data_IF_131382596343
#
_entry.id   IF_131382596343
#
_cell.length_a   1.000
_cell.length_b   1.000
_cell.length_c   1.000
_cell.angle_alpha   90.00
_cell.angle_beta   90.00
_cell.angle_gamma   90.00
#
_symmetry.space_group_name_H-M   'P 1'
#
loop_
_entity.id
_entity.type
_entity.pdbx_description
1 polymer ?
#
# COMPACT_ATOMS: atom_id res chain seq x y z
N UNK A 1 5.65 15.68 -36.46
CA UNK A 1 4.78 15.70 -35.32
C UNK A 1 3.48 14.54 -35.23
N UNK A 2 4.31 13.61 -34.74
CA UNK A 2 3.00 12.14 -34.50
C UNK A 2 2.60 12.66 -33.27
N UNK A 3 1.19 12.55 -33.50
CA UNK A 3 0.28 13.32 -31.80
C UNK A 3 0.45 12.65 -30.61
N UNK A 4 0.43 12.92 -29.24
CA UNK A 4 0.68 12.30 -28.21
C UNK A 4 -0.54 11.52 -27.48
N UNK A 5 -1.16 10.52 -29.13
CA UNK A 5 -2.35 9.51 -28.05
C UNK A 5 -1.82 8.83 -27.12
N UNK A 6 -2.15 9.02 -26.14
CA UNK A 6 -1.95 7.68 -24.95
C UNK A 6 -3.42 7.03 -25.41
N UNK A 7 -4.08 5.92 -24.79
CA UNK A 7 -5.45 5.58 -24.89
C UNK A 7 -6.64 6.59 -24.79
N UNK A 8 -7.52 7.46 -25.11
CA UNK A 8 -7.73 8.46 -25.37
C UNK A 8 -8.56 9.19 -24.20
N UNK A 9 -8.67 8.73 -23.29
CA UNK A 9 -9.21 8.68 -21.67
C UNK A 9 -8.41 9.49 -20.78
N UNK A 10 -6.97 9.71 -20.78
CA UNK A 10 -6.08 10.04 -19.81
C UNK A 10 -7.16 11.94 -19.39
N UNK A 11 -6.47 11.82 -18.11
CA UNK A 11 -7.07 13.49 -17.73
C UNK A 11 -5.26 14.14 -17.95
N UNK A 12 -5.93 15.42 -18.91
CA UNK A 12 -4.15 16.12 -19.29
C UNK A 12 -4.28 17.33 -18.76
N UNK A 13 -3.34 17.32 -17.81
CA UNK A 13 -3.26 18.94 -16.98
C UNK A 13 -1.80 19.88 -17.72
N UNK A 14 -1.91 20.68 -18.64
CA UNK A 14 -1.09 21.58 -19.54
C UNK A 14 -0.51 21.87 -18.26
N UNK A 15 0.95 22.61 -18.92
CA UNK A 15 1.64 23.15 -17.67
C UNK A 15 1.35 24.76 -17.49
N UNK A 16 0.04 25.38 -17.69
CA UNK A 16 -0.45 26.07 -16.90
C UNK A 16 -1.43 26.04 -15.83
N UNK A 17 -1.22 24.78 -16.13
CA UNK A 17 -2.18 24.20 -14.65
C UNK A 17 -1.36 24.60 -13.59
N UNK A 18 -1.89 25.07 -12.41
CA UNK A 18 -1.40 25.76 -11.37
C UNK A 18 -2.14 24.81 -9.99
N UNK A 19 -2.76 23.91 -9.67
CA UNK A 19 -3.40 23.16 -8.99
C UNK A 19 -4.28 23.87 -8.15
N UNK A 20 -4.28 23.60 -7.11
CA UNK A 20 -5.72 24.12 -6.26
C UNK A 20 -4.37 24.34 -4.94
N UNK A 21 -5.01 25.77 -3.98
CA UNK A 21 -4.12 26.70 -3.08
C UNK A 21 -4.43 25.23 -1.85
N UNK A 22 -2.86 24.87 -0.79
CA UNK A 22 -2.90 23.79 0.09
C UNK A 22 -4.04 24.21 0.80
N UNK A 23 -4.23 25.64 1.12
CA UNK A 23 -4.86 26.65 2.24
C UNK A 23 -6.35 25.52 2.50
N UNK A 24 -6.83 25.26 1.19
CA UNK A 24 -8.10 24.63 0.96
C UNK A 24 -8.45 23.49 1.43
N UNK A 25 -7.52 23.11 2.17
CA UNK A 25 -6.92 21.48 2.36
C UNK A 25 -6.42 21.35 3.64
N UNK A 26 -7.01 20.35 4.69
CA UNK A 26 -6.64 19.67 5.56
C UNK A 26 -4.88 18.87 5.33
N UNK A 27 -3.49 19.58 5.91
CA UNK A 27 -2.98 18.72 5.77
C UNK A 27 -2.06 18.76 6.79
N UNK A 28 -1.63 17.42 7.45
CA UNK A 28 -0.69 17.81 8.72
C UNK A 28 0.55 18.61 9.09
N UNK A 29 0.36 18.90 10.27
CA UNK A 29 1.05 20.46 10.85
C UNK A 29 2.36 20.25 10.03
N UNK A 30 3.61 18.82 9.78
CA UNK A 30 4.75 18.50 9.83
C UNK A 30 4.69 19.06 8.61
N UNK A 31 4.17 19.08 7.46
CA UNK A 31 3.90 19.48 5.68
C UNK A 31 3.00 20.71 5.42
N UNK A 32 2.41 21.19 6.33
CA UNK A 32 1.65 22.50 5.78
C UNK A 32 2.69 23.52 4.93
N UNK A 33 3.83 23.66 5.84
CA UNK A 33 4.55 24.72 5.21
C UNK A 33 5.27 24.18 3.92
N UNK A 34 5.61 22.75 3.76
CA UNK A 34 6.34 22.25 2.70
C UNK A 34 5.46 21.90 1.71
N UNK A 35 4.11 22.08 1.36
CA UNK A 35 3.34 21.60 0.26
C UNK A 35 2.74 23.13 0.16
N UNK A 36 2.78 23.86 -1.10
CA UNK A 36 2.48 25.13 -1.47
C UNK A 36 0.89 24.65 -2.29
N UNK A 37 0.77 23.83 -3.12
CA UNK A 37 0.03 23.37 -4.27
C UNK A 37 -0.44 21.69 -4.15
N UNK A 38 -2.16 21.41 -4.13
CA UNK A 38 -2.66 20.12 -4.46
C UNK A 38 -2.44 20.26 -5.83
N UNK A 39 -1.85 19.30 -6.88
CA UNK A 39 -2.34 19.17 -7.88
C UNK A 39 -3.43 18.46 -8.35
N UNK A 40 -3.30 17.10 -7.08
CA UNK A 40 -4.82 16.62 -7.49
C UNK A 40 -5.26 15.71 -6.30
N UNK A 41 -6.73 16.41 -5.95
CA UNK A 41 -7.19 16.05 -4.79
C UNK A 41 -7.61 14.46 -5.09
N UNK A 42 -7.49 13.80 -3.70
CA UNK A 42 -7.85 12.41 -3.56
C UNK A 42 -8.88 11.63 -4.18
N UNK A 43 -10.03 12.92 -3.55
CA UNK A 43 -11.75 12.45 -4.47
C UNK A 43 -11.31 12.41 -6.48
N UNK A 44 -10.38 13.68 -6.58
CA UNK A 44 -10.74 13.06 -7.80
C UNK A 44 -9.90 12.10 -8.21
N UNK A 45 -8.84 11.80 -7.94
CA UNK A 45 -7.78 10.07 -8.26
C UNK A 45 -9.24 9.06 -8.11
N UNK A 46 -9.26 9.07 -6.81
CA UNK A 46 -10.48 8.20 -6.56
C UNK A 46 -11.67 8.24 -7.90
N UNK A 47 -12.52 9.09 -8.35
CA UNK A 47 -13.35 8.99 -9.48
C UNK A 47 -12.10 8.64 -10.99
N UNK A 48 -11.26 8.98 -10.83
CA UNK A 48 -10.34 8.59 -12.00
C UNK A 48 -10.23 7.44 -12.19
N UNK A 49 -9.72 6.47 -10.88
CA UNK A 49 -9.56 5.04 -10.51
C UNK A 49 -11.06 3.70 -11.08
N UNK A 50 -12.14 5.10 -10.41
CA UNK A 50 -13.55 4.07 -11.46
C UNK A 50 -13.63 4.19 -12.50
N UNK A 51 -13.47 5.27 -13.57
CA UNK A 51 -13.52 4.92 -15.15
C UNK A 51 -12.07 4.15 -15.77
N UNK A 52 -11.02 3.82 -14.95
CA UNK A 52 -9.97 3.36 -15.21
C UNK A 52 -10.40 1.76 -15.09
N UNK A 53 -10.88 1.42 -14.08
CA UNK A 53 -11.45 0.20 -14.02
C UNK A 53 -12.13 -0.40 -14.92
N UNK A 54 -13.33 0.69 -15.30
CA UNK A 54 -14.19 0.28 -16.43
C UNK A 54 -13.47 0.14 -17.52
N UNK A 55 -12.35 0.82 -18.16
CA UNK A 55 -11.43 1.02 -19.10
C UNK A 55 -10.79 -0.68 -19.27
N UNK A 56 -10.24 -0.73 -18.11
CA UNK A 56 -9.54 -2.11 -18.53
C UNK A 56 -9.71 -3.45 -18.69
N UNK A 57 -10.92 -3.37 -17.56
CA UNK A 57 -11.95 -4.38 -17.62
C UNK A 57 -12.66 -4.70 -18.93
N UNK A 58 -12.99 -3.81 -19.40
CA UNK A 58 -13.59 -3.58 -20.93
C UNK A 58 -13.14 -3.80 -21.97
N UNK A 59 -11.59 -4.03 -22.24
CA UNK A 59 -10.39 -4.18 -22.92
C UNK A 59 -10.19 -5.74 -22.99
N UNK A 60 -9.85 -6.14 -21.69
CA UNK A 60 -10.11 -7.72 -21.33
C UNK A 60 -10.54 -8.24 -21.72
N UNK A 61 -12.27 -7.90 -21.11
CA UNK A 61 -13.42 -8.37 -21.86
C UNK A 61 -13.62 -8.77 -23.49
N UNK A 62 -13.54 -8.13 -24.29
CA UNK A 62 -13.26 -8.07 -25.47
C UNK A 62 -11.85 -8.72 -26.07
N UNK A 63 -11.58 -9.05 -25.36
CA UNK A 63 -9.84 -10.03 -25.58
C UNK A 63 -10.27 -11.16 -25.19
N UNK A 64 -11.24 -11.71 -24.23
CA UNK A 64 -11.61 -12.86 -23.87
C UNK A 64 -11.10 -13.22 -22.71
N UNK A 65 -10.40 -12.08 -21.85
CA UNK A 65 -9.22 -13.09 -21.04
C UNK A 65 -10.61 -13.04 -19.25
N UNK A 66 -10.07 -14.24 -19.06
CA UNK A 66 -10.59 -14.80 -17.41
C UNK A 66 -10.19 -14.25 -16.74
N UNK A 67 -9.05 -14.05 -16.17
CA UNK A 67 -7.92 -14.22 -15.42
C UNK A 67 -6.87 -12.71 -15.61
N UNK A 68 -6.55 -11.89 -14.82
CA UNK A 68 -5.61 -10.75 -14.75
C UNK A 68 -4.71 -10.67 -13.50
N UNK A 69 -3.52 -10.75 -13.59
CA UNK A 69 -2.56 -10.55 -12.53
C UNK A 69 -2.27 -8.91 -12.80
N UNK A 70 -2.22 -8.41 -11.28
CA UNK A 70 -1.86 -6.95 -11.05
C UNK A 70 -0.43 -7.19 -10.45
N UNK A 71 0.40 -6.47 -11.07
CA UNK A 71 1.79 -6.37 -10.22
C UNK A 71 1.98 -5.12 -10.24
N UNK A 72 2.03 -4.92 -8.59
CA UNK A 72 2.26 -3.62 -7.69
C UNK A 72 3.54 -3.74 -7.66
N UNK A 73 4.33 -2.29 -8.30
CA UNK A 73 5.48 -2.00 -7.86
C UNK A 73 5.43 -1.30 -7.00
N UNK A 74 6.70 -2.08 -6.25
CA UNK A 74 6.68 -0.83 -4.88
C UNK A 74 8.08 -0.38 -4.74
N UNK A 75 8.18 0.75 -3.44
CA UNK A 75 6.89 1.23 -3.03
C UNK A 75 5.95 1.97 -3.07
N UNK A 76 5.87 2.67 -4.12
CA UNK A 76 5.38 3.85 -4.42
C UNK A 76 4.04 3.68 -4.89
N UNK A 77 3.95 2.68 -6.04
CA UNK A 77 3.11 1.83 -6.21
C UNK A 77 1.45 1.59 -5.43
N UNK A 78 1.79 1.17 -4.10
CA UNK A 78 1.44 0.41 -3.07
C UNK A 78 -0.49 1.02 -2.86
N UNK A 79 -0.23 2.26 -2.85
CA UNK A 79 -1.90 3.07 -2.40
C UNK A 79 -2.74 3.26 -3.80
N UNK A 80 -1.96 3.52 -4.92
CA UNK A 80 -2.54 3.23 -6.29
C UNK A 80 -2.90 1.86 -6.65
N UNK A 81 -1.94 0.87 -6.25
CA UNK A 81 -2.80 -0.37 -6.97
C UNK A 81 -3.61 -0.72 -5.85
N UNK A 82 -3.27 -0.64 -4.50
CA UNK A 82 -4.49 -1.20 -3.71
C UNK A 82 -5.93 -0.54 -4.13
N UNK A 83 -6.16 1.05 -4.43
CA UNK A 83 -7.07 1.47 -4.83
C UNK A 83 -8.06 1.13 -6.15
N UNK A 84 -6.72 0.73 -7.00
CA UNK A 84 -7.32 -0.05 -8.36
C UNK A 84 -7.71 -0.99 -8.09
N UNK A 85 -7.16 -1.84 -7.46
CA UNK A 85 -7.47 -3.62 -7.21
C UNK A 85 -8.89 -4.10 -6.72
N UNK A 86 -9.02 -2.94 -5.68
CA UNK A 86 -10.76 -2.93 -4.68
C UNK A 86 -11.45 -2.60 -6.00
N UNK A 87 -11.30 -1.22 -6.60
CA UNK A 87 -11.97 -0.85 -7.92
C UNK A 87 -12.41 -1.91 -9.09
N UNK A 88 -11.19 -2.85 -10.03
CA UNK A 88 -11.58 -3.61 -10.50
C UNK A 88 -12.43 -5.22 -9.61
N UNK A 89 -11.81 -5.38 -8.87
CA UNK A 89 -13.00 -6.10 -8.04
C UNK A 89 -14.16 -6.01 -7.83
N UNK A 90 -14.46 -4.86 -7.50
CA UNK A 90 -15.93 -4.25 -7.55
C UNK A 90 -16.34 -4.05 -8.80
N UNK A 91 -16.14 -3.94 -9.99
CA UNK A 91 -16.48 -3.54 -11.18
C UNK A 91 -16.19 -5.07 -11.98
N UNK A 92 -15.47 -6.08 -11.56
CA UNK A 92 -15.64 -7.32 -12.07
C UNK A 92 -16.57 -7.95 -11.80
N UNK A 93 -17.16 -8.04 -10.29
CA UNK A 93 -18.39 -8.86 -9.90
C UNK A 93 -19.38 -8.47 -10.34
N UNK A 94 -19.67 -7.04 -11.10
CA UNK A 94 -20.95 -6.38 -11.63
C UNK A 94 -21.41 -6.66 -13.14
N UNK A 95 -19.88 -7.52 -13.94
CA UNK A 95 -20.23 -7.93 -15.34
C UNK A 95 -20.61 -9.29 -15.28
N UNK A 96 -21.31 -9.19 -16.90
CA UNK A 96 -21.96 -10.37 -16.80
C UNK A 96 -20.60 -11.82 -17.05
N UNK A 97 -19.57 -11.05 -17.75
CA UNK A 97 -18.05 -11.90 -18.25
C UNK A 97 -17.18 -11.73 -16.44
N UNK A 98 -17.64 -11.97 -15.51
CA UNK A 98 -16.09 -11.95 -14.43
C UNK A 98 -14.92 -12.26 -15.04
N UNK A 99 -14.08 -11.38 -14.17
CA UNK A 99 -12.30 -11.95 -14.40
C UNK A 99 -11.85 -11.25 -13.42
N UNK A 100 -11.23 -13.17 -12.84
CA UNK A 100 -10.64 -12.52 -11.66
C UNK A 100 -9.65 -12.01 -11.74
N UNK A 101 -9.52 -10.93 -11.03
CA UNK A 101 -8.39 -10.42 -10.29
C UNK A 101 -7.25 -10.60 -9.25
N UNK A 102 -6.17 -10.79 -9.57
CA UNK A 102 -5.29 -10.99 -8.28
C UNK A 102 -4.28 -10.29 -8.39
N UNK A 103 -3.59 -10.37 -7.29
CA UNK A 103 -2.36 -9.21 -7.16
C UNK A 103 -0.92 -9.60 -6.56
N UNK A 104 0.04 -9.32 -7.42
CA UNK A 104 1.36 -9.44 -6.57
C UNK A 104 1.91 -8.10 -6.43
N UNK A 105 3.50 -8.73 -6.42
CA UNK A 105 4.42 -7.34 -6.06
C UNK A 105 6.08 -7.65 -6.81
N UNK A 106 6.66 -6.21 -7.02
CA UNK A 106 7.91 -6.41 -7.25
C UNK A 106 8.15 -5.17 -6.55
N UNK A 107 9.60 -5.55 -5.71
CA UNK A 107 10.21 -4.20 -5.25
C UNK A 107 10.97 -3.69 -6.51
N UNK A 108 11.51 -2.24 -7.03
CA UNK A 108 12.20 -1.51 -7.97
C UNK A 108 12.77 -0.29 -7.60
N UNK A 109 13.94 -0.57 -7.73
CA UNK A 109 14.65 0.73 -7.01
C UNK A 109 15.98 1.60 -7.91
N UNK A 110 15.89 2.59 -8.75
CA UNK A 110 16.70 3.11 -9.38
C UNK A 110 18.01 3.42 -8.63
N UNK A 111 18.90 3.12 -9.19
CA UNK A 111 20.31 3.65 -8.31
C UNK A 111 20.72 4.48 -9.66
N UNK A 112 21.22 5.56 -9.11
CA UNK A 112 22.77 6.53 -9.95
C UNK A 112 23.72 5.94 -9.21
N UNK A 113 24.41 4.79 -10.13
CA UNK A 113 25.36 4.65 -9.96
C UNK A 113 26.51 5.88 -10.87
N UNK A 114 27.58 6.81 -10.66
CA UNK A 114 28.07 7.89 -11.49
C UNK A 114 29.18 7.15 -12.52
N UNK A 115 29.34 5.72 -12.33
CA UNK A 115 30.10 5.11 -13.68
C UNK A 115 29.11 4.12 -14.61
N UNK A 116 27.86 3.90 -14.39
CA UNK A 116 27.13 2.96 -15.28
C UNK A 116 25.64 3.51 -15.35
N UNK A 117 25.22 4.77 -15.17
CA UNK A 117 24.14 5.19 -15.57
C UNK A 117 22.86 4.90 -14.46
N UNK A 118 21.36 5.22 -14.92
CA UNK A 118 20.31 4.78 -14.48
C UNK A 118 20.00 3.24 -14.23
N UNK A 119 19.98 2.16 -13.50
CA UNK A 119 20.02 0.68 -13.71
C UNK A 119 18.82 0.80 -12.56
N UNK A 120 18.02 -0.17 -12.95
CA UNK A 120 16.67 -0.22 -12.40
C UNK A 120 16.97 -1.11 -11.54
N UNK A 121 17.02 -1.59 -10.40
CA UNK A 121 17.48 -3.28 -9.76
C UNK A 121 16.02 -3.48 -9.61
N UNK A 122 15.60 -4.85 -9.87
CA UNK A 122 14.16 -5.40 -9.77
C UNK A 122 14.43 -6.87 -9.03
N UNK A 123 13.41 -7.15 -7.76
CA UNK A 123 13.47 -7.89 -6.63
C UNK A 123 12.34 -8.41 -6.95
N UNK A 124 11.65 -10.04 -7.36
CA UNK A 124 10.68 -10.02 -7.45
C UNK A 124 10.41 -10.26 -5.31
N UNK A 125 8.93 -10.42 -5.26
CA UNK A 125 8.36 -10.77 -4.35
C UNK A 125 8.03 -12.17 -4.20
N UNK A 126 8.01 -13.16 -4.94
CA UNK A 126 6.96 -14.39 -5.58
C UNK A 126 8.02 -15.11 -6.69
N UNK A 127 8.17 -16.31 -6.87
CA UNK A 127 8.13 -16.68 -8.16
C UNK A 127 7.71 -16.50 -9.38
N UNK A 128 8.54 -15.79 -10.15
CA UNK A 128 8.00 -15.27 -11.52
C UNK A 128 6.58 -16.40 -12.73
N UNK A 129 7.52 -17.56 -12.62
CA UNK A 129 7.11 -18.61 -13.66
C UNK A 129 5.44 -18.79 -13.40
N UNK A 130 5.24 -18.54 -12.32
CA UNK A 130 3.32 -18.38 -12.31
C UNK A 130 2.76 -17.57 -13.29
N UNK A 131 3.38 -16.65 -13.86
CA UNK A 131 3.23 -15.31 -15.13
C UNK A 131 2.97 -15.82 -16.24
N UNK A 132 3.54 -16.72 -16.55
CA UNK A 132 3.77 -18.20 -17.55
C UNK A 132 2.24 -17.83 -18.58
N UNK A 133 2.07 -17.61 -19.44
CA UNK A 133 0.61 -17.90 -20.23
C UNK A 133 -0.67 -17.06 -19.16
N UNK A 134 0.10 -16.04 -18.84
CA UNK A 134 -0.77 -15.38 -17.78
C UNK A 134 -1.48 -13.99 -18.45
N UNK A 135 -2.11 -13.70 -18.20
CA UNK A 135 -2.38 -11.97 -18.55
C UNK A 135 -1.94 -11.10 -17.30
N UNK A 136 -1.17 -10.06 -17.66
CA UNK A 136 -0.77 -9.23 -16.41
C UNK A 136 -0.75 -7.59 -16.69
N UNK A 137 -0.84 -7.18 -15.56
CA UNK A 137 -1.12 -5.59 -15.19
C UNK A 137 -0.01 -4.94 -14.22
N UNK A 138 1.13 -4.31 -15.16
CA UNK A 138 1.94 -4.02 -14.27
C UNK A 138 1.04 -2.33 -13.75
N UNK A 139 1.63 -2.14 -12.46
CA UNK A 139 0.92 -1.19 -12.02
C UNK A 139 1.45 -0.20 -11.10
N UNK A 140 2.17 1.26 -11.85
CA UNK A 140 3.17 1.88 -10.83
C UNK A 140 2.59 3.35 -10.96
N UNK A 141 2.83 3.89 -9.69
CA UNK A 141 2.37 5.27 -9.39
C UNK A 141 2.80 6.36 -9.95
N UNK A 142 4.17 6.41 -10.75
CA UNK A 142 4.41 7.44 -11.47
C UNK A 142 5.37 7.75 -12.80
N UNK A 143 5.06 7.96 -13.67
CA UNK A 143 6.01 7.67 -14.87
C UNK A 143 6.97 9.51 -15.28
N UNK A 144 7.98 9.12 -15.06
CA UNK A 144 8.95 10.24 -15.48
C UNK A 144 9.74 10.26 -16.96
N UNK A 145 10.95 9.76 -17.28
CA UNK A 145 11.28 9.45 -18.06
C UNK A 145 11.01 7.96 -19.06
N UNK A 146 10.27 7.51 -18.21
CA UNK A 146 10.27 5.60 -18.66
C UNK A 146 10.86 5.24 -18.67
N UNK A 147 12.16 5.01 -18.43
CA UNK A 147 13.46 3.95 -18.48
C UNK A 147 12.85 2.98 -17.84
N UNK A 148 12.36 3.26 -16.26
CA UNK A 148 12.28 2.14 -15.33
C UNK A 148 10.93 0.84 -15.67
N UNK A 149 10.10 1.76 -16.33
CA UNK A 149 8.95 1.07 -16.34
C UNK A 149 9.18 0.10 -17.53
N UNK A 150 9.78 0.41 -18.85
CA UNK A 150 10.59 -0.56 -19.75
C UNK A 150 11.14 -1.82 -19.48
N UNK A 151 12.14 -1.31 -18.63
CA UNK A 151 12.82 -2.24 -17.76
C UNK A 151 12.04 -3.19 -17.17
N UNK A 152 10.76 -2.99 -16.44
CA UNK A 152 10.32 -3.72 -16.12
C UNK A 152 9.41 -4.48 -16.46
N UNK A 153 8.84 -4.01 -17.57
CA UNK A 153 8.28 -5.10 -18.56
C UNK A 153 9.09 -5.63 -19.43
N UNK A 154 10.09 -5.53 -19.86
CA UNK A 154 10.94 -6.44 -20.49
C UNK A 154 11.42 -7.49 -19.15
N UNK A 155 11.39 -7.25 -18.02
CA UNK A 155 11.80 -7.68 -16.96
C UNK A 155 10.96 -9.27 -16.92
N UNK A 156 9.16 -8.60 -16.93
CA UNK A 156 8.52 -9.24 -16.17
C UNK A 156 8.02 -10.20 -18.13
N UNK A 157 8.47 -9.61 -19.45
CA UNK A 157 8.25 -10.27 -20.39
C UNK A 157 8.89 -11.19 -20.50
N UNK A 158 10.36 -11.86 -19.83
CA UNK A 158 11.27 -13.04 -19.70
C UNK A 158 10.46 -14.11 -19.11
N UNK A 159 9.66 -14.21 -18.56
CA UNK A 159 8.53 -15.08 -17.95
C UNK A 159 7.27 -15.76 -18.80
N UNK A 160 7.07 -15.33 -20.49
CA UNK A 160 6.59 -15.59 -21.49
C UNK A 160 4.88 -15.23 -21.00
N UNK A 161 4.48 -14.30 -20.22
CA UNK A 161 3.05 -14.12 -19.85
C UNK A 161 2.51 -13.69 -20.86
N UNK A 162 0.92 -13.77 -21.48
CA UNK A 162 0.11 -14.34 -22.80
C UNK A 162 -0.50 -12.93 -22.85
N UNK A 163 -0.07 -11.65 -22.28
CA UNK A 163 0.11 -10.22 -22.31
C UNK A 163 0.40 -10.00 -21.03
N UNK A 164 0.84 -8.49 -21.95
CA UNK A 164 1.41 -7.79 -20.56
C UNK A 164 0.90 -6.25 -21.22
N UNK A 165 0.61 -5.43 -20.28
CA UNK A 165 -0.48 -4.04 -19.68
C UNK A 165 0.32 -3.23 -19.23
N UNK A 166 0.67 -1.97 -19.11
CA UNK A 166 0.70 -1.32 -18.02
C UNK A 166 0.01 0.01 -17.50
N UNK A 167 -0.27 -0.16 -16.27
CA UNK A 167 -1.11 0.94 -15.53
C UNK A 167 -0.51 1.99 -15.07
N UNK A 168 -0.39 3.03 -14.77
CA UNK A 168 0.15 4.15 -14.85
C UNK A 168 -0.85 5.31 -13.54
N UNK A 169 -0.73 6.17 -13.05
CA UNK A 169 -1.44 6.80 -12.17
C UNK A 169 -1.17 8.07 -12.97
N UNK A 170 0.27 8.49 -12.56
CA UNK A 170 0.58 9.54 -13.21
C UNK A 170 1.41 9.23 -14.08
N UNK A 171 1.65 10.63 -15.34
CA UNK A 171 2.64 10.85 -16.39
C UNK A 171 3.15 11.95 -16.29
N UNK A 172 4.47 11.94 -16.48
CA UNK A 172 5.02 13.68 -16.50
C UNK A 172 5.08 14.38 -18.02
N UNK A 173 4.55 15.36 -18.11
CA UNK A 173 4.89 15.84 -18.91
C UNK A 173 5.96 16.35 -19.49
N UNK A 174 7.30 15.64 -20.24
CA UNK A 174 8.71 16.07 -20.73
C UNK A 174 8.98 15.85 -21.87
N UNK A 175 9.28 17.20 -22.02
CA UNK A 175 9.14 18.01 -23.68
C UNK A 175 10.44 17.03 -24.87
N UNK A 176 11.05 16.10 -24.34
CA UNK A 176 12.25 15.18 -25.03
C UNK A 176 12.85 13.85 -24.98
N UNK A 177 11.95 12.86 -24.03
CA UNK A 177 12.09 11.92 -24.02
C UNK A 177 11.44 10.84 -24.87
N UNK A 178 11.99 10.13 -25.53
CA UNK A 178 11.36 8.81 -26.53
C UNK A 178 10.95 7.97 -25.29
N UNK A 179 10.04 8.40 -24.46
CA UNK A 179 9.92 7.26 -23.03
C UNK A 179 8.56 6.22 -23.60
N UNK A 180 9.09 5.01 -23.38
CA UNK A 180 7.71 3.96 -22.83
C UNK A 180 6.69 4.83 -22.19
N UNK A 181 5.41 4.08 -22.92
CA UNK A 181 4.01 4.62 -22.82
C UNK A 181 3.42 3.66 -22.03
N UNK A 182 2.61 4.06 -20.76
CA UNK A 182 1.94 2.95 -20.37
C UNK A 182 0.55 2.91 -20.95
N UNK A 183 -0.32 1.62 -20.30
CA UNK A 183 -1.47 0.88 -21.90
C UNK A 183 -2.61 2.04 -21.17
N UNK A 184 -2.73 2.31 -19.61
CA UNK A 184 -3.12 3.05 -18.91
C UNK A 184 -3.10 3.93 -18.03
N UNK A 185 -3.20 5.32 -18.59
CA UNK A 185 -2.97 6.70 -17.68
C UNK A 185 -3.68 7.50 -17.05
N UNK A 186 -4.00 7.27 -15.56
CA UNK A 186 -4.92 8.07 -14.79
C UNK A 186 -4.76 9.70 -15.17
N UNK A 187 -3.89 10.19 -14.85
CA UNK A 187 -3.58 11.63 -15.36
C UNK A 187 -1.80 11.96 -15.77
N UNK A 188 -2.04 13.03 -16.86
CA UNK A 188 -0.93 13.77 -17.26
C UNK A 188 -0.58 14.79 -16.61
N UNK A 189 0.61 15.17 -16.13
CA UNK A 189 0.96 16.35 -15.32
C UNK A 189 2.12 17.02 -15.68
N UNK A 190 2.17 18.41 -15.29
CA UNK A 190 3.12 18.86 -15.56
C UNK A 190 4.56 18.54 -14.84
N UNK A 191 5.99 18.90 -15.52
CA UNK A 191 6.76 18.12 -14.68
C UNK A 191 7.54 19.03 -13.36
N UNK A 192 6.41 18.69 -12.66
CA UNK A 192 7.37 19.50 -11.09
C UNK A 192 7.39 18.15 -10.21
N UNK A 193 7.41 18.44 -8.66
CA UNK A 193 7.85 17.59 -7.78
C UNK A 193 7.13 17.23 -7.31
N UNK A 194 6.29 15.99 -7.70
CA UNK A 194 5.24 15.40 -6.93
C UNK A 194 5.47 14.60 -5.34
N UNK A 195 4.51 14.21 -4.74
CA UNK A 195 4.81 13.55 -3.54
C UNK A 195 2.82 13.01 -3.15
N UNK A 196 3.14 12.37 -2.37
CA UNK A 196 1.55 12.16 -2.00
C UNK A 196 0.80 11.03 -2.20
N UNK A 197 -0.20 10.90 -1.65
CA UNK A 197 -0.88 9.05 -2.63
C UNK A 197 0.27 8.15 -3.03
N UNK A 198 0.41 7.99 -1.60
CA UNK A 198 2.16 6.72 -1.70
C UNK A 198 3.08 7.14 -2.32
N UNK A 199 3.06 8.25 -3.14
CA UNK A 199 4.49 8.64 -3.64
C UNK A 199 5.30 9.36 -3.31
N UNK A 200 6.47 9.31 -2.62
CA UNK A 200 6.96 9.79 -1.72
C UNK A 200 8.36 10.86 -2.09
N UNK A 201 9.04 11.59 -1.39
CA UNK A 201 10.89 12.37 -1.46
C UNK A 201 11.08 11.38 -0.45
N UNK A 202 12.46 10.57 -0.50
CA UNK A 202 13.19 10.05 0.77
C UNK A 202 12.51 9.61 2.19
N UNK A 203 11.40 8.64 1.64
CA UNK A 203 10.50 7.94 2.44
C UNK A 203 9.33 9.17 3.42
N UNK A 204 9.23 10.36 2.50
CA UNK A 204 8.42 11.20 3.46
C UNK A 204 7.12 11.33 2.59
N UNK A 205 6.14 11.88 3.00
CA UNK A 205 4.96 12.62 2.41
C UNK A 205 3.97 11.15 1.51
N UNK A 206 4.45 9.91 1.78
CA UNK A 206 3.42 9.10 1.32
C UNK A 206 2.20 9.15 1.90
N UNK A 207 2.04 9.31 3.18
CA UNK A 207 0.56 9.69 3.71
C UNK A 207 -0.09 10.68 3.37
N UNK A 208 0.21 11.55 2.72
CA UNK A 208 -0.60 12.96 1.95
C UNK A 208 -1.75 12.12 1.42
N UNK A 209 -2.69 12.47 1.58
CA UNK A 209 -4.06 12.10 0.80
C UNK A 209 -4.48 12.08 -0.38
N UNK A 210 -3.42 13.30 -1.02
CA UNK A 210 -3.56 14.26 -2.32
C UNK A 210 -2.10 13.54 -3.33
N UNK A 211 -2.20 14.04 -4.06
CA UNK A 211 -1.14 14.46 -4.93
C UNK A 211 -0.45 16.05 -4.57
N UNK A 212 0.68 16.08 -4.63
CA UNK A 212 0.81 17.47 -3.94
C UNK A 212 2.30 17.88 -4.54
N UNK A 213 2.48 19.14 -4.95
CA UNK A 213 3.21 19.46 -5.57
C UNK A 213 4.65 20.22 -4.12
N UNK A 214 5.97 19.64 -4.14
CA UNK A 214 6.48 20.24 -3.40
C UNK A 214 7.37 21.51 -3.34
N UNK A 215 7.49 22.36 -2.32
CA UNK A 215 8.00 23.80 -2.79
C UNK A 215 9.64 23.60 -2.55
N UNK A 216 10.48 24.92 -2.55
CA UNK A 216 11.69 24.59 -2.33
C UNK A 216 12.21 24.73 -1.26
N UNK A 217 11.51 24.81 0.04
CA UNK A 217 12.12 24.69 1.21
C UNK A 217 11.92 23.13 1.46
N UNK A 218 10.92 22.69 1.03
CA UNK A 218 10.30 21.03 1.59
C UNK A 218 11.54 20.51 0.85
N UNK A 219 11.96 20.58 -0.17
CA UNK A 219 13.02 20.10 -0.80
C UNK A 219 14.26 19.63 -0.13
N UNK A 220 14.54 21.28 0.41
CA UNK A 220 16.07 21.61 0.85
C UNK A 220 15.41 20.49 2.30
N UNK A 221 14.53 20.61 2.99
CA UNK A 221 14.20 20.01 4.75
C UNK A 221 14.41 18.71 4.63
N UNK A 222 14.09 17.78 3.40
CA UNK A 222 13.97 16.30 3.47
C UNK A 222 14.76 15.84 2.50
N UNK A 223 15.66 16.76 2.28
CA UNK A 223 16.95 15.82 1.47
C UNK A 223 17.62 15.15 2.55
N UNK A 224 18.03 14.08 1.82
CA UNK A 224 18.64 13.26 2.57
C UNK A 224 18.12 12.42 4.03
N UNK A 225 17.13 12.74 4.50
CA UNK A 225 16.33 12.24 5.73
C UNK A 225 15.41 11.13 5.51
N UNK A 226 15.52 10.64 4.38
CA UNK A 226 15.41 9.24 3.61
C UNK A 226 16.11 7.89 4.27
N UNK A 227 15.60 6.97 4.41
CA UNK A 227 16.88 5.55 4.31
C UNK A 227 16.71 5.01 5.78
N UNK A 228 16.02 4.96 6.39
CA UNK A 228 15.83 3.85 7.17
C UNK A 228 14.97 3.15 6.50
N UNK A 229 15.13 2.35 5.78
CA UNK A 229 14.66 0.77 5.47
C UNK A 229 14.14 0.13 6.75
N UNK A 230 13.25 0.10 7.15
CA UNK A 230 13.15 -0.08 8.59
C UNK A 230 13.01 -1.42 8.57
N UNK A 231 11.76 -2.20 7.71
CA UNK A 231 11.63 -3.54 7.06
C UNK A 231 13.48 -4.32 7.37
N UNK A 232 14.03 -3.87 6.35
CA UNK A 232 15.51 -4.23 5.56
C UNK A 232 16.54 -4.32 6.63
N UNK A 233 16.63 -2.85 7.28
CA UNK A 233 17.43 -2.92 8.48
C UNK A 233 17.61 -3.27 9.56
N UNK A 234 16.02 -3.46 9.65
CA UNK A 234 15.65 -4.39 11.03
C UNK A 234 16.22 -5.55 11.18
N UNK A 235 15.64 -6.10 9.87
CA UNK A 235 16.19 -7.62 9.44
C UNK A 235 17.69 -8.02 9.34
N UNK A 236 18.30 -7.09 8.70
CA UNK A 236 19.66 -7.46 8.96
C UNK A 236 20.51 -6.62 10.41
N UNK A 237 19.99 -6.20 11.08
CA UNK A 237 20.52 -6.02 12.58
C UNK A 237 19.90 -7.15 13.19
N UNK A 238 18.69 -7.68 13.01
CA UNK A 238 18.37 -9.05 14.14
C UNK A 238 18.77 -10.00 13.36
N UNK A 239 19.61 -10.39 12.15
CA UNK A 239 20.42 -11.75 11.74
C UNK A 239 22.02 -11.26 11.99
N UNK A 240 22.07 -9.78 12.34
CA UNK A 240 23.74 -9.71 12.32
C UNK A 240 24.17 -9.52 14.16
N UNK A 241 23.00 -8.84 14.86
CA UNK A 241 23.46 -9.03 16.35
C UNK A 241 23.69 -10.01 17.16
N UNK A 242 24.43 -10.76 17.57
CA UNK A 242 24.68 -10.93 19.08
C UNK A 242 24.80 -9.82 19.69
N UNK A 243 24.38 -9.68 21.12
CA UNK A 243 23.51 -8.63 21.36
C UNK A 243 25.19 -8.20 22.19
N UNK A 244 25.86 -7.10 21.90
CA UNK A 244 26.10 -5.83 22.23
C UNK A 244 25.87 -5.43 23.59
N UNK A 245 25.86 -4.50 24.44
CA UNK A 245 25.27 -3.96 25.48
C UNK A 245 24.90 -2.28 25.54
N UNK A 246 25.18 -1.57 24.33
CA UNK A 246 25.19 0.17 24.45
C UNK A 246 24.57 0.61 23.23
N UNK A 247 23.69 -0.18 22.85
CA UNK A 247 22.45 1.19 21.73
C UNK A 247 21.26 -0.15 21.62
N UNK A 248 20.31 0.26 22.58
CA UNK A 248 19.25 -0.46 22.70
C UNK A 248 18.22 0.94 21.29
N UNK A 249 17.34 0.48 20.89
CA UNK A 249 16.29 0.60 19.88
C UNK A 249 15.13 -0.14 20.84
N UNK A 250 14.79 0.75 21.73
CA UNK A 250 13.46 0.35 22.52
C UNK A 250 12.42 0.31 21.60
N UNK A 251 11.66 -0.90 20.82
CA UNK A 251 11.20 -1.20 20.14
C UNK A 251 10.05 -1.90 21.21
N UNK A 252 8.88 -1.24 21.30
CA UNK A 252 7.94 -1.90 21.99
C UNK A 252 6.56 -2.69 21.13
N UNK A 253 6.61 -4.22 21.30
CA UNK A 253 5.51 -4.94 20.84
C UNK A 253 4.79 -5.07 21.38
N UNK A 254 3.56 -3.75 21.16
CA UNK A 254 2.33 -4.19 22.06
C UNK A 254 1.23 -4.72 21.21
N UNK A 255 1.02 -6.04 21.99
CA UNK A 255 -0.04 -6.49 21.11
C UNK A 255 -1.34 -5.62 21.80
N UNK A 256 -1.72 -4.53 20.44
CA UNK A 256 -2.96 -3.92 20.74
C UNK A 256 -4.21 -5.39 20.77
N UNK A 257 -4.68 -5.52 21.40
CA UNK A 257 -5.81 -6.26 21.90
C UNK A 257 -7.68 -5.07 21.57
N UNK A 258 -7.04 -4.69 20.36
CA UNK A 258 -8.57 -3.66 19.72
C UNK A 258 -9.31 -4.71 20.10
N UNK A 259 -10.53 -4.32 20.82
CA UNK A 259 -11.91 -5.26 21.08
C UNK A 259 -11.55 -5.93 20.30
N UNK A 260 -11.60 -7.86 20.20
CA UNK A 260 -11.84 -8.42 19.60
C UNK A 260 -13.50 -9.03 19.70
N UNK A 261 -13.78 -8.73 18.46
CA UNK A 261 -14.69 -9.71 18.18
C UNK A 261 -15.10 -11.41 18.44
N UNK A 262 -15.50 -11.83 19.23
CA UNK A 262 -15.62 -12.72 19.93
C UNK A 262 -16.93 -13.62 18.98
N UNK A 263 -16.51 -14.45 18.25
CA UNK A 263 -17.79 -15.15 17.91
C UNK A 263 -18.19 -16.63 18.42
N UNK A 264 -18.77 -16.57 19.29
CA UNK A 264 -19.04 -18.06 19.53
C UNK A 264 -18.99 -19.54 19.11
N UNK A 265 -19.19 -20.16 19.08
CA UNK A 265 -18.90 -21.62 18.25
C UNK A 265 -20.15 -21.71 17.85
N UNK A 266 -21.26 -21.45 18.43
CA UNK A 266 -22.70 -21.28 17.84
C UNK A 266 -23.14 -20.45 16.79
N UNK A 267 -22.01 -19.48 16.55
CA UNK A 267 -22.18 -18.70 15.54
C UNK A 267 -22.21 -19.08 14.07
N UNK A 268 -23.49 -18.66 13.41
CA UNK A 268 -23.73 -19.75 11.97
C UNK A 268 -23.96 -18.87 10.76
N UNK A 269 -22.89 -17.84 11.09
CA UNK A 269 -23.02 -16.45 10.25
C UNK A 269 -24.38 -15.93 9.39
N UNK A 270 -24.21 -15.56 8.32
CA UNK A 270 -25.03 -15.19 7.46
C UNK A 270 -25.53 -15.50 6.12
N UNK A 271 -26.82 -15.78 5.51
CA UNK A 271 -27.07 -16.78 4.47
C UNK A 271 -26.49 -15.87 3.49
N UNK A 272 -25.60 -16.97 2.51
CA UNK A 272 -25.36 -16.29 1.27
C UNK A 272 -25.92 -15.32 0.39
N UNK A 273 -27.42 -16.05 0.54
CA UNK A 273 -28.49 -15.40 -0.36
C UNK A 273 -28.63 -13.73 -0.20
N UNK A 274 -27.96 -13.39 1.25
CA UNK A 274 -29.02 -11.72 1.26
C UNK A 274 -27.56 -11.02 0.98
N UNK A 275 -26.84 -11.50 -0.27
CA UNK A 275 -25.13 -11.10 -0.97
C UNK A 275 -25.25 -11.53 -1.74
N UNK A 276 -24.95 -10.37 -2.79
CA UNK A 276 -24.29 -10.27 -4.34
C UNK A 276 -22.76 -10.79 -4.45
N UNK A 277 -22.95 -12.47 -4.94
CA UNK A 277 -21.66 -13.23 -4.89
C UNK A 277 -21.60 -13.32 -6.51
N UNK A 278 -20.04 -13.04 -7.00
CA UNK A 278 -19.68 -13.59 -8.36
C UNK A 278 -20.08 -15.19 -8.61
N UNK A 279 -20.94 -15.09 -9.71
CA UNK A 279 -21.62 -16.43 -10.66
C UNK A 279 -20.36 -17.73 -10.35
N UNK A 280 -19.25 -17.73 -10.49
CA UNK A 280 -18.17 -18.68 -10.09
C UNK A 280 -18.21 -19.33 -8.78
N UNK A 281 -18.56 -18.21 -7.85
CA UNK A 281 -19.00 -18.64 -6.21
C UNK A 281 -19.94 -19.20 -5.74
N UNK A 282 -20.77 -18.51 -6.55
CA UNK A 282 -22.36 -18.32 -5.95
C UNK A 282 -22.63 -19.78 -5.37
N UNK A 283 -22.57 -20.76 -6.33
CA UNK A 283 -23.00 -22.20 -5.58
C UNK A 283 -22.05 -22.99 -4.20
N UNK A 284 -20.75 -22.26 -4.07
CA UNK A 284 -19.88 -22.52 -3.85
C UNK A 284 -19.85 -21.99 -2.13
N UNK A 285 -20.24 -20.79 -2.17
CA UNK A 285 -20.46 -20.27 -0.51
C UNK A 285 -21.89 -20.07 0.23
N UNK A 286 -22.39 -20.82 0.98
CA UNK A 286 -23.75 -21.12 1.94
C UNK A 286 -23.74 -20.41 2.68
N UNK A 287 -22.46 -19.63 3.05
CA UNK A 287 -22.85 -18.92 4.53
C UNK A 287 -21.56 -17.64 4.54
N UNK A 288 -22.02 -16.40 4.80
CA UNK A 288 -20.82 -15.13 4.93
C UNK A 288 -20.46 -15.22 6.44
N UNK A 289 -19.61 -15.46 6.75
CA UNK A 289 -19.45 -15.09 8.26
C UNK A 289 -19.14 -13.79 9.18
N UNK A 290 -18.01 -13.09 8.09
CA UNK A 290 -18.16 -11.44 8.37
C UNK A 290 -18.56 -10.76 6.70
N UNK A 291 -19.79 -10.21 7.08
CA UNK A 291 -19.84 -9.15 6.16
C UNK A 291 -19.23 -8.08 5.95
N UNK A 292 -18.15 -7.66 4.65
CA UNK A 292 -17.72 -6.53 4.27
C UNK A 292 -17.41 -5.51 5.19
N UNK A 293 -18.97 -4.71 5.05
CA UNK A 293 -18.82 -3.54 5.97
C UNK A 293 -18.96 -3.62 7.26
N UNK A 294 -19.06 -4.96 7.63
CA UNK A 294 -18.39 -4.83 9.37
C UNK A 294 -17.40 -4.80 9.32
N UNK A 295 -16.16 -5.18 8.55
CA UNK A 295 -14.88 -5.70 8.47
C UNK A 295 -14.43 -4.16 8.42
N UNK A 296 -14.85 -3.10 7.23
CA UNK A 296 -14.73 -1.78 7.20
C UNK A 296 -15.14 -0.98 8.72
N UNK A 297 -16.10 -1.21 9.60
CA UNK A 297 -16.28 -0.48 10.54
C UNK A 297 -15.48 -0.76 11.28
N UNK A 298 -14.93 -2.23 11.65
CA UNK A 298 -13.80 -2.91 12.35
C UNK A 298 -12.62 -2.37 12.13
N UNK A 299 -11.82 -2.06 11.29
CA UNK A 299 -11.24 -1.28 11.12
C UNK A 299 -10.82 0.14 11.23
N UNK A 300 -12.15 0.74 11.17
CA UNK A 300 -11.74 1.95 11.77
C UNK A 300 -11.90 2.16 13.39
N UNK A 301 -12.72 1.52 13.84
CA UNK A 301 -12.46 1.35 15.24
C UNK A 301 -11.39 0.98 15.48
N UNK A 302 -10.35 0.10 14.86
CA UNK A 302 -9.13 -0.47 15.54
C UNK A 302 -8.51 0.54 15.42
N UNK A 303 -8.52 1.80 13.95
CA UNK A 303 -7.41 3.04 14.08
C UNK A 303 -7.28 3.98 15.25
N UNK A 304 -8.61 4.07 15.32
CA UNK A 304 -9.52 4.96 16.78
C UNK A 304 -8.43 4.57 17.73
N UNK A 305 -8.99 2.96 18.16
CA UNK A 305 -8.34 2.30 19.45
C UNK A 305 -6.49 2.59 19.72
N UNK A 306 -6.19 2.28 18.49
CA UNK A 306 -4.77 2.23 17.94
C UNK A 306 -3.91 3.28 18.52
N UNK A 307 -3.97 4.35 17.85
CA UNK A 307 -4.50 6.21 17.63
C UNK A 307 -4.34 6.73 19.26
N UNK A 308 -5.35 6.12 19.98
CA UNK A 308 -5.88 7.05 21.39
C UNK A 308 -5.12 6.33 22.33
N UNK A 309 -5.00 5.11 22.18
CA UNK A 309 -3.64 4.11 22.96
C UNK A 309 -2.09 4.64 23.38
N UNK A 310 -1.60 4.98 21.73
CA UNK A 310 -0.41 5.52 21.13
C UNK A 310 -0.39 6.93 21.45
N UNK A 311 -1.48 7.81 21.83
CA UNK A 311 -1.78 9.10 21.98
C UNK A 311 -1.46 9.13 23.86
N UNK A 312 -1.91 8.13 24.06
CA UNK A 312 -1.72 8.39 25.79
C UNK A 312 -0.63 8.08 26.24
N UNK A 313 0.57 7.50 25.36
CA UNK A 313 1.77 6.51 25.99
C UNK A 313 2.98 7.41 25.16
N UNK A 314 2.22 8.86 24.56
CA UNK A 314 3.18 10.30 24.06
C UNK A 314 3.66 9.61 22.54
N UNK A 315 3.68 8.40 21.95
CA UNK A 315 4.02 8.21 21.02
C UNK A 315 3.66 9.55 19.65
N UNK A 316 4.67 9.55 18.72
CA UNK A 316 5.11 10.37 17.99
C UNK A 316 5.28 9.86 16.39
N UNK A 317 5.56 8.59 15.95
CA UNK A 317 5.67 8.01 14.93
C UNK A 317 5.56 6.46 14.82
N UNK A 318 4.52 5.88 14.20
CA UNK A 318 4.16 4.69 13.79
C UNK A 318 4.70 4.33 13.05
N UNK A 319 5.44 2.71 12.47
CA UNK A 319 5.48 2.11 11.06
C UNK A 319 4.62 0.93 11.44
N UNK A 320 4.08 0.59 10.23
CA UNK A 320 3.21 -0.48 9.71
C UNK A 320 4.07 -1.18 8.81
N UNK A 321 4.59 -2.84 9.17
CA UNK A 321 5.49 -3.95 8.39
C UNK A 321 4.42 -4.68 8.05
N UNK A 322 3.97 -4.58 6.67
CA UNK A 322 3.12 -4.94 5.83
C UNK A 322 3.93 -6.38 5.38
N UNK A 323 3.66 -7.21 5.98
CA UNK A 323 3.94 -8.76 4.90
C UNK A 323 2.62 -9.05 3.95
N UNK A 324 3.50 -8.90 2.86
CA UNK A 324 3.44 -9.29 1.44
C UNK A 324 2.56 -11.10 1.86
N UNK A 325 1.44 -10.94 0.49
CA UNK A 325 0.88 -12.00 0.61
C UNK A 325 -0.06 -12.77 1.58
N UNK A 326 -0.91 -11.53 1.72
CA UNK A 326 -2.71 -11.80 2.44
C UNK A 326 -3.06 -10.39 3.19
N UNK A 327 -1.52 -9.83 3.67
CA UNK A 327 -2.15 -9.12 4.65
C UNK A 327 -2.02 -7.52 3.58
N UNK A 328 -1.73 -7.62 2.19
CA UNK A 328 -1.44 -6.38 1.57
C UNK A 328 -2.61 -5.37 1.73
N UNK A 329 -4.09 -5.99 1.50
CA UNK A 329 -5.11 -5.01 1.41
C UNK A 329 -5.76 -4.39 3.16
N UNK A 330 -5.40 -5.47 4.13
CA UNK A 330 -5.52 -4.93 5.07
C UNK A 330 -4.70 -3.76 5.96
N UNK A 331 -3.01 -4.43 5.30
CA UNK A 331 -2.30 -3.01 6.03
C UNK A 331 -2.61 -1.72 4.73
N UNK A 332 -3.00 -1.78 3.81
CA UNK A 332 -3.13 -0.26 3.07
C UNK A 332 -4.41 0.02 3.44
N UNK A 333 -5.64 -0.59 4.17
CA UNK A 333 -7.00 0.08 4.16
C UNK A 333 -6.45 0.73 5.59
N UNK A 334 -5.79 0.12 6.55
CA UNK A 334 -5.60 0.33 8.00
C UNK A 334 -4.46 1.42 7.92
N UNK A 335 -3.51 1.82 6.76
CA UNK A 335 -2.54 2.87 6.79
C UNK A 335 -3.31 3.78 6.25
N UNK A 336 -4.08 3.80 5.80
CA UNK A 336 -5.28 5.19 5.18
C UNK A 336 -6.36 5.43 6.25
N UNK A 337 -6.84 4.39 7.01
CA UNK A 337 -7.52 4.58 7.90
C UNK A 337 -7.07 5.50 9.05
N UNK A 338 -5.68 5.21 9.32
CA UNK A 338 -5.15 5.44 10.69
C UNK A 338 -4.98 7.15 10.35
N UNK A 339 -4.16 7.19 8.69
CA UNK A 339 -3.68 8.81 8.53
C UNK A 339 -4.70 9.45 8.49
N UNK A 340 -6.12 9.30 8.23
CA UNK A 340 -7.43 10.07 8.06
C UNK A 340 -7.58 10.23 9.51
N UNK A 341 -7.59 9.08 10.48
CA UNK A 341 -8.27 10.14 11.71
C UNK A 341 -6.58 10.35 12.58
N UNK A 342 -5.36 10.52 12.34
CA UNK A 342 -4.15 10.90 12.70
C UNK A 342 -4.28 12.63 12.39
N UNK A 343 -4.26 13.18 10.82
CA UNK A 343 -5.08 14.26 10.48
C UNK A 343 -6.19 15.03 11.82
N UNK A 344 -6.96 14.50 12.03
CA UNK A 344 -7.99 15.11 12.53
C UNK A 344 -7.48 15.28 14.13
N UNK A 345 -6.62 14.70 14.51
CA UNK A 345 -6.08 15.30 16.04
C UNK A 345 -5.36 16.08 16.34
N UNK A 346 -5.05 16.68 17.93
CA UNK A 346 -4.48 17.33 18.35
C UNK A 346 -3.16 17.05 18.20
N UNK A 347 -2.87 15.86 18.55
CA UNK A 347 -1.36 15.39 18.77
C UNK A 347 -1.42 14.58 17.54
N UNK A 348 -0.75 15.18 15.95
CA UNK A 348 -0.20 14.05 15.19
C UNK A 348 0.63 13.02 15.37
N UNK A 349 0.51 12.01 14.72
CA UNK A 349 1.11 10.89 15.33
C UNK A 349 1.53 10.56 13.22
N UNK A 350 2.53 10.08 12.91
CA UNK A 350 2.85 10.27 11.67
C UNK A 350 3.08 8.28 11.75
N UNK A 351 2.20 8.41 10.26
CA UNK A 351 2.18 7.12 10.13
C UNK A 351 3.06 6.58 8.63
N UNK A 352 3.72 5.64 9.10
CA UNK A 352 4.71 5.61 7.85
C UNK A 352 4.58 3.89 7.56
N UNK A 353 4.44 3.22 6.71
CA UNK A 353 4.59 1.45 5.99
C UNK A 353 5.59 1.44 5.31
N UNK A 354 6.16 0.13 5.73
CA UNK A 354 7.28 -0.83 5.11
C UNK A 354 6.57 -2.03 4.36
N UNK A 355 7.20 -2.86 3.22
CA UNK A 355 6.82 -3.93 2.94
C UNK A 355 7.94 -5.00 3.28
N UNK A 356 7.57 -6.40 4.10
CA UNK A 356 8.11 -7.33 3.86
C UNK A 356 8.12 -8.69 2.86
N UNK A 357 8.64 -9.00 2.39
CA UNK A 357 8.44 -10.28 0.96
C UNK A 357 8.90 -11.22 1.89
N UNK A 358 7.87 -12.05 2.49
CA UNK A 358 8.11 -13.27 3.40
C UNK A 358 7.78 -14.36 2.42
N UNK A 359 8.39 -15.81 2.23
CA UNK A 359 8.53 -16.70 0.87
C UNK A 359 6.91 -17.95 1.88
N UNK A 360 7.41 -17.44 3.63
CA UNK A 360 6.23 -18.51 4.25
C UNK A 360 5.62 -17.73 5.20
N UNK A 361 4.77 -18.20 5.93
CA UNK A 361 3.88 -17.98 7.60
C UNK A 361 5.18 -18.31 8.20
N UNK A 362 6.13 -19.27 8.32
CA UNK A 362 7.09 -20.34 9.16
C UNK A 362 8.45 -18.73 9.17
N UNK A 363 8.43 -18.49 8.03
CA UNK A 363 9.52 -17.31 7.84
C UNK A 363 8.94 -15.96 8.64
N UNK A 364 7.54 -15.97 8.67
CA UNK A 364 6.99 -14.73 9.62
C UNK A 364 6.96 -14.81 10.97
N UNK A 365 6.85 -15.96 11.44
CA UNK A 365 6.96 -16.36 13.04
C UNK A 365 8.18 -16.48 13.35
N UNK A 366 8.57 -17.19 12.73
CA UNK A 366 10.19 -16.96 12.89
C UNK A 366 10.88 -15.82 13.20
N UNK A 367 10.73 -14.43 12.71
CA UNK A 367 11.25 -13.22 12.66
C UNK A 367 10.35 -13.04 14.07
N UNK A 368 9.00 -12.92 13.93
CA UNK A 368 8.17 -12.48 15.13
C UNK A 368 8.22 -13.16 16.52
N UNK A 369 8.68 -13.72 16.63
CA UNK A 369 9.90 -14.94 17.77
C UNK A 369 10.84 -14.12 17.99
N UNK A 370 11.70 -14.34 16.61
CA UNK A 370 12.84 -13.41 17.13
C UNK A 370 13.33 -11.78 17.69
N UNK A 371 12.07 -11.18 17.59
CA UNK A 371 11.54 -9.56 18.12
C UNK A 371 11.28 -10.50 19.45
N UNK A 372 10.61 -11.15 19.80
CA UNK A 372 10.00 -11.64 21.22
C UNK A 372 11.10 -12.18 22.24
N UNK A 373 11.75 -12.56 21.94
CA UNK A 373 12.94 -13.43 22.30
C UNK A 373 14.19 -12.09 22.59
N UNK A 374 14.19 -11.37 21.40
CA UNK A 374 15.52 -10.31 21.86
C UNK A 374 15.08 -9.14 22.62
N UNK A 375 13.73 -9.17 22.94
CA UNK A 375 13.09 -7.63 23.54
C UNK A 375 12.52 -8.00 24.73
N UNK A 376 12.82 -9.39 25.40
CA UNK A 376 12.06 -9.83 26.31
C UNK A 376 10.79 -10.51 27.08
N UNK A 377 10.64 -10.89 25.89
CA UNK A 377 9.21 -11.60 26.32
C UNK A 377 9.35 -13.41 26.92
N UNK A 378 9.26 -13.51 27.98
CA UNK A 378 8.75 -15.06 28.02
C UNK A 378 7.20 -15.62 28.07
N UNK A 379 7.33 -16.49 27.31
CA UNK A 379 5.73 -17.20 27.22
C UNK A 379 5.13 -16.46 25.63
N UNK A 380 5.62 -17.22 24.42
CA UNK A 380 4.55 -17.16 23.64
C UNK A 380 3.98 -18.96 23.31
N UNK A 381 4.34 -19.69 24.62
CA UNK A 381 4.24 -21.20 24.68
C UNK A 381 2.51 -21.91 24.97
N UNK A 382 1.72 -20.88 25.56
CA UNK A 382 0.53 -21.64 26.87
C UNK A 382 -0.34 -21.03 25.58
N UNK A 383 -0.69 -20.84 24.46
CA UNK A 383 -1.83 -21.15 23.84
C UNK A 383 -2.16 -21.75 23.32
N UNK A 384 -2.11 -23.42 24.19
CA UNK A 384 -3.01 -24.43 23.85
C UNK A 384 -2.92 -25.13 25.03
N UNK A 385 -4.32 -25.59 25.14
CA UNK A 385 -5.05 -27.03 26.04
C UNK A 385 -5.69 -26.16 27.72
N UNK A 386 -6.74 -25.94 27.50
CA UNK A 386 -7.94 -26.38 28.74
C UNK A 386 -7.25 -25.25 29.78
N UNK A 387 -8.54 -24.44 29.66
CA UNK A 387 -9.51 -23.80 31.06
C UNK A 387 -10.90 -23.16 30.59
N UNK A 388 -11.81 -23.44 30.60
CA UNK A 388 -13.05 -22.82 31.01
C UNK A 388 -13.10 -21.73 32.63
N UNK A 389 -12.64 -21.12 32.05
CA UNK A 389 -12.84 -19.75 32.96
C UNK A 389 -13.55 -18.56 32.23
N UNK A 390 -15.08 -18.00 32.63
CA UNK A 390 -15.57 -16.82 32.21
C UNK A 390 -14.53 -15.75 32.33
N UNK A 391 -14.73 -15.02 31.53
CA UNK A 391 -13.84 -13.60 31.17
C UNK A 391 -14.75 -12.76 32.22
N UNK A 392 -13.93 -12.52 33.21
CA UNK A 392 -14.11 -11.21 34.04
C UNK A 392 -13.05 -10.10 33.64
N UNK A 393 -13.70 -8.72 33.24
CA UNK A 393 -12.82 -7.49 32.96
C UNK A 393 -11.56 -7.83 33.75
N UNK A 394 -10.30 -8.10 33.33
CA UNK A 394 -9.01 -7.62 33.72
C UNK A 394 -8.98 -7.01 32.29
N UNK A 395 -8.73 -6.03 32.93
CA UNK A 395 -8.23 -4.20 32.63
C UNK A 395 -5.86 -4.79 32.79
N UNK A 396 -5.43 -4.92 31.75
CA UNK A 396 -4.29 -5.08 32.22
C UNK A 396 -4.08 -3.87 31.67
N UNK A 397 -3.62 -3.04 32.55
CA UNK A 397 -2.72 -1.77 32.79
C UNK A 397 -1.22 -2.27 33.00
N UNK A 398 -0.28 -2.17 32.35
CA UNK A 398 1.07 -2.65 32.82
C UNK A 398 1.94 -0.88 32.49
N UNK A 399 2.28 -1.11 34.49
CA UNK A 399 2.75 0.19 34.99
C UNK A 399 4.13 0.70 34.02
N UNK A 400 4.35 2.13 33.53
CA UNK A 400 5.59 2.72 33.07
C UNK A 400 5.97 3.35 33.89
N UNK A 401 7.49 2.85 34.37
CA UNK A 401 8.72 3.73 35.02
C UNK A 401 8.84 4.70 34.46
N UNK A 402 8.39 5.67 34.95
CA UNK A 402 9.28 6.84 34.54
C UNK A 402 10.63 6.79 34.78
N UNK A 403 11.56 7.55 34.30
CA UNK A 403 12.88 8.72 34.45
C UNK A 403 12.54 9.45 33.27
#
# INVERSE_FOLDING_TARGET
MASREYKNDCIIFDDSYEGYSAKNFTLPEPYEKHISTILIPGGMVRSRLERMSIDILSDYEKCGVKSVYIICILKGGFKFASDLFKTLQKYSFTRDNYIKVSIDFLAASTYVDDSVGHDTNITPCTNMEKFRDKDVLIVEDMVDTGTSLNELERFVRKYEPKSVYSACLLVKRIAEVPGYKPTYVGFEVPNVFIVGYGIDYNDQFRELPHVCAVNDEGKREFLGKGGFKFASDLFKTLQEYSFTRDNYIKVSIDFLAASTYVFDDSYEGYSAKNFTLPEPYEKHISTILIPGGMIENRLERMSIDILSDYEKCGVKSVYIICILKGGFKFASDLFKTLQEYSFTRDNYIKVSIDFLAASTYVTCLRVLNSFSYSFGFTDLQNVREGEKEKPTSSHFAFNCPFS
#
